data_IF_252929303579
#
_entry.id   IF_252929303579
#
_cell.length_a   1.000
_cell.length_b   1.000
_cell.length_c   1.000
_cell.angle_alpha   90.00
_cell.angle_beta   90.00
_cell.angle_gamma   90.00
#
_symmetry.space_group_name_H-M   'P 1'
#
loop_
_entity.id
_entity.type
_entity.pdbx_description
1 polymer ?
#
# COMPACT_ATOMS: atom_id res chain seq x y z
N UNK A 1 -22.26 24.47 -36.13
CA UNK A 1 -21.36 23.62 -35.68
C UNK A 1 -20.23 24.79 -35.64
N UNK A 2 -19.52 24.06 -34.91
CA UNK A 2 -18.02 24.99 -34.44
C UNK A 2 -17.01 23.65 -33.72
N UNK A 3 -16.66 23.21 -35.17
CA UNK A 3 -15.59 22.18 -35.00
C UNK A 3 -14.49 22.29 -33.67
N UNK A 4 -14.35 21.27 -33.15
CA UNK A 4 -13.59 21.43 -31.72
C UNK A 4 -11.94 21.19 -32.31
N UNK A 5 -11.00 22.02 -32.40
CA UNK A 5 -9.42 21.95 -32.57
C UNK A 5 -9.50 20.85 -31.88
N UNK A 6 -8.30 20.14 -32.57
CA UNK A 6 -7.44 18.87 -31.55
C UNK A 6 -6.24 19.42 -31.11
N UNK A 7 -5.91 19.28 -29.73
CA UNK A 7 -5.37 20.47 -28.85
C UNK A 7 -4.02 19.88 -29.48
N UNK A 8 -2.89 20.44 -29.13
CA UNK A 8 -1.25 20.30 -29.49
C UNK A 8 -0.92 19.22 -28.73
N UNK A 9 -0.26 18.16 -29.05
CA UNK A 9 0.59 17.69 -28.37
C UNK A 9 1.56 17.94 -26.64
N UNK A 10 1.93 19.16 -26.98
CA UNK A 10 2.42 20.10 -25.84
C UNK A 10 1.05 20.21 -25.12
N UNK A 11 0.07 20.59 -25.33
CA UNK A 11 -1.04 21.70 -24.88
C UNK A 11 -1.65 20.39 -23.63
N UNK A 12 -1.67 18.96 -24.04
CA UNK A 12 -2.18 18.00 -23.35
C UNK A 12 -1.22 17.58 -22.39
N UNK A 13 -0.29 17.61 -22.51
CA UNK A 13 1.42 17.29 -21.29
C UNK A 13 1.02 18.16 -20.18
N UNK A 14 0.75 19.75 -20.88
CA UNK A 14 0.24 20.96 -19.66
C UNK A 14 -0.65 20.59 -18.81
N UNK A 15 -1.59 20.75 -19.15
CA UNK A 15 -2.87 20.09 -18.72
C UNK A 15 -2.74 18.96 -17.89
N UNK A 16 -2.34 17.78 -17.84
CA UNK A 16 -2.02 16.48 -17.53
C UNK A 16 -1.26 16.58 -15.77
N UNK A 17 0.30 17.78 -16.18
CA UNK A 17 1.17 18.06 -15.10
C UNK A 17 0.00 19.08 -14.26
N UNK A 18 -0.74 19.92 -14.73
CA UNK A 18 -1.40 20.68 -13.98
C UNK A 18 -2.10 19.97 -12.91
N UNK A 19 -3.02 18.74 -13.12
CA UNK A 19 -4.18 18.59 -12.92
C UNK A 19 -3.49 17.00 -11.79
N UNK A 20 -2.47 16.84 -12.27
CA UNK A 20 -1.39 16.10 -11.11
C UNK A 20 -1.00 17.01 -10.11
N UNK A 21 -0.46 18.57 -10.38
CA UNK A 21 0.16 19.27 -9.08
C UNK A 21 -1.34 19.43 -7.91
N UNK A 22 -2.32 19.62 -8.45
CA UNK A 22 -3.72 19.94 -7.89
C UNK A 22 -4.06 18.75 -6.99
N UNK A 23 -3.86 17.19 -7.67
CA UNK A 23 -4.53 15.86 -6.97
C UNK A 23 -3.02 16.03 -5.87
N UNK A 24 -2.15 16.55 -6.13
CA UNK A 24 -0.78 15.64 -4.91
C UNK A 24 -0.88 17.22 -4.01
N UNK A 25 -1.56 18.06 -4.03
CA UNK A 25 -1.62 18.97 -2.93
C UNK A 25 -3.06 18.72 -2.62
N UNK A 26 -4.01 18.23 -2.73
CA UNK A 26 -5.23 18.18 -2.54
C UNK A 26 -4.76 16.36 -1.36
N UNK A 27 -4.39 15.46 -1.73
CA UNK A 27 -3.88 14.85 -1.66
C UNK A 27 -2.99 14.57 0.21
N UNK A 28 -1.76 15.97 -0.09
CA UNK A 28 -1.76 16.51 1.00
C UNK A 28 -2.16 17.00 2.06
N UNK A 29 -3.02 17.83 1.88
CA UNK A 29 -4.48 18.26 2.57
C UNK A 29 -5.33 17.34 3.56
N UNK A 30 -5.67 16.01 2.40
CA UNK A 30 -6.82 15.18 3.15
C UNK A 30 -6.01 14.18 3.94
N UNK A 31 -4.76 13.76 4.01
CA UNK A 31 -3.45 13.32 4.82
C UNK A 31 -3.27 14.04 5.79
N UNK A 32 -3.60 15.16 6.12
CA UNK A 32 -3.69 16.12 7.13
C UNK A 32 -4.55 16.44 8.10
N UNK A 33 -5.43 16.51 7.28
CA UNK A 33 -7.14 16.89 7.73
C UNK A 33 -7.82 15.60 7.31
N UNK A 34 -9.24 15.83 7.99
CA UNK A 34 -10.55 15.09 7.54
C UNK A 34 -11.09 15.46 6.39
N UNK A 35 -10.67 14.56 5.31
CA UNK A 35 -11.71 15.01 3.69
C UNK A 35 -12.89 15.62 4.22
N UNK A 36 -13.71 15.59 5.02
CA UNK A 36 -14.92 16.16 5.04
C UNK A 36 -14.60 17.84 5.69
N UNK A 37 -13.39 18.25 6.47
CA UNK A 37 -12.74 19.92 6.85
C UNK A 37 -12.38 20.42 5.72
N UNK A 38 -11.61 19.89 4.89
CA UNK A 38 -10.79 20.18 3.21
C UNK A 38 -12.07 20.58 2.51
N UNK A 39 -11.49 22.19 2.08
CA UNK A 39 -11.81 22.87 1.03
C UNK A 39 -11.37 23.03 -0.18
N UNK A 40 -12.22 23.07 -1.01
CA UNK A 40 -11.73 23.56 -2.29
C UNK A 40 -10.91 24.92 -2.72
N UNK A 41 -11.38 25.52 -1.39
CA UNK A 41 -10.90 27.03 -1.35
C UNK A 41 -9.67 27.01 -0.85
N UNK A 42 -9.15 26.06 -0.12
CA UNK A 42 -8.03 25.40 0.99
C UNK A 42 -7.16 25.02 0.06
N UNK A 43 -7.47 23.83 -0.91
CA UNK A 43 -6.28 23.71 -1.86
C UNK A 43 -6.42 24.56 -2.68
N UNK A 44 -7.39 25.56 -3.17
CA UNK A 44 -6.63 26.74 -4.05
C UNK A 44 -5.55 27.46 -3.53
N UNK A 45 -5.95 27.45 -1.76
CA UNK A 45 -4.76 28.47 -1.22
C UNK A 45 -3.44 27.84 -1.18
N UNK A 46 -3.04 27.16 -1.04
CA UNK A 46 -2.09 25.85 -1.14
C UNK A 46 -1.68 25.81 -2.30
N UNK A 47 -2.06 25.58 -3.02
CA UNK A 47 -1.50 25.99 -4.52
C UNK A 47 -1.07 27.07 -5.30
N UNK A 48 -1.54 28.36 -4.51
CA UNK A 48 -1.65 29.81 -5.17
C UNK A 48 -2.67 29.72 -6.17
N UNK A 49 -3.64 29.52 -6.64
CA UNK A 49 -4.37 29.44 -7.69
C UNK A 49 -5.53 29.69 -7.17
N UNK A 50 -6.35 30.11 -8.37
CA UNK A 50 -7.94 31.01 -7.88
C UNK A 50 -8.63 28.98 -8.21
N UNK A 51 -9.87 29.14 -7.78
CA UNK A 51 -10.99 27.80 -7.16
C UNK A 51 -11.25 27.61 -8.65
N UNK A 52 -11.58 28.95 -9.26
CA UNK A 52 -12.20 28.68 -11.05
C UNK A 52 -11.34 27.71 -11.79
N UNK A 53 -10.08 27.70 -11.38
CA UNK A 53 -9.10 26.78 -12.15
C UNK A 53 -9.00 25.37 -11.66
N UNK A 54 -9.72 25.24 -10.38
CA UNK A 54 -9.85 23.61 -9.88
C UNK A 54 -11.11 23.38 -11.01
N UNK A 55 -12.15 24.04 -10.53
CA UNK A 55 -13.50 23.78 -10.87
C UNK A 55 -13.49 23.58 -12.76
N UNK A 56 -12.01 24.16 -13.65
CA UNK A 56 -12.05 23.82 -15.11
C UNK A 56 -11.67 22.21 -15.00
N UNK A 57 -11.28 21.30 -13.93
CA UNK A 57 -10.66 20.02 -14.44
C UNK A 57 -11.16 19.21 -13.38
N UNK A 58 -12.09 19.65 -12.45
CA UNK A 58 -12.78 18.66 -11.60
C UNK A 58 -14.26 19.39 -11.27
N UNK A 59 -15.03 18.59 -11.98
CA UNK A 59 -16.91 18.62 -11.40
C UNK A 59 -16.82 19.38 -9.76
N UNK A 60 -16.35 18.76 -8.74
CA UNK A 60 -16.75 18.76 -7.43
C UNK A 60 -15.62 18.41 -6.48
N UNK A 61 -15.45 18.62 -5.46
CA UNK A 61 -14.79 18.66 -4.60
C UNK A 61 -14.15 16.70 -4.49
N UNK A 62 -15.67 15.95 -4.67
CA UNK A 62 -15.29 14.79 -4.29
C UNK A 62 -15.12 13.97 -6.02
N UNK A 63 -15.31 14.35 -7.14
CA UNK A 63 -14.66 13.99 -8.17
C UNK A 63 -13.16 14.23 -8.27
N UNK A 64 -12.17 15.22 -7.44
CA UNK A 64 -11.13 15.61 -7.16
C UNK A 64 -10.48 14.27 -6.66
N UNK A 65 -11.32 14.22 -5.28
CA UNK A 65 -11.14 13.14 -4.42
C UNK A 65 -11.17 12.13 -4.95
N UNK A 66 -12.04 11.58 -5.66
CA UNK A 66 -11.83 10.16 -6.33
C UNK A 66 -10.72 10.32 -7.31
N UNK A 67 -9.88 11.16 -8.22
CA UNK A 67 -9.00 11.25 -8.78
C UNK A 67 -8.07 11.25 -8.19
N UNK A 68 -7.79 11.55 -6.57
CA UNK A 68 -6.58 11.74 -5.92
C UNK A 68 -6.58 10.32 -5.97
N UNK A 69 -7.71 9.79 -5.21
CA UNK A 69 -7.24 7.83 -4.74
C UNK A 69 -6.73 7.64 -6.40
N UNK A 70 -6.96 7.44 -7.56
CA UNK A 70 -6.87 6.89 -8.55
C UNK A 70 -5.67 7.42 -8.57
N UNK A 71 -5.29 8.32 -8.95
CA UNK A 71 -3.51 8.45 -8.95
C UNK A 71 -2.81 7.99 -8.25
N UNK A 72 -2.98 8.28 -7.40
CA UNK A 72 -2.83 7.00 -6.22
C UNK A 72 -1.92 6.03 -6.25
N UNK A 73 -2.98 4.90 -6.18
CA UNK A 73 -3.58 3.82 -6.81
C UNK A 73 -2.54 3.60 -7.94
N UNK A 74 -2.72 3.82 -8.95
CA UNK A 74 -1.75 4.00 -10.08
C UNK A 74 -0.47 4.34 -10.48
N UNK A 75 -0.04 5.37 -9.38
CA UNK A 75 1.34 5.71 -9.11
C UNK A 75 1.86 4.41 -8.41
N UNK A 76 0.92 3.75 -7.18
CA UNK A 76 1.52 2.62 -6.39
C UNK A 76 1.50 1.66 -7.44
N UNK A 77 0.76 1.00 -8.54
CA UNK A 77 0.64 -0.44 -9.25
C UNK A 77 1.62 0.15 -10.06
N UNK A 78 1.68 1.19 -11.18
CA UNK A 78 2.58 1.65 -11.67
C UNK A 78 4.28 1.28 -11.32
N UNK A 79 4.56 1.15 -10.04
CA UNK A 79 5.81 0.73 -9.61
C UNK A 79 5.69 -0.55 -9.76
N UNK A 80 4.34 -1.17 -8.85
CA UNK A 80 4.23 -2.69 -8.54
C UNK A 80 4.80 -3.45 -10.37
N UNK A 81 3.95 -3.04 -11.31
CA UNK A 81 4.73 -3.75 -12.79
C UNK A 81 6.13 -3.30 -12.79
N UNK A 82 6.76 -3.10 -11.90
CA UNK A 82 8.06 -2.60 -12.61
C UNK A 82 8.52 -4.09 -11.38
N UNK A 83 7.77 -5.00 -10.59
CA UNK A 83 8.14 -6.04 -9.85
C UNK A 83 7.87 -7.41 -11.27
N UNK A 84 6.83 -7.11 -12.10
CA UNK A 84 6.77 -8.18 -13.67
C UNK A 84 8.38 -8.42 -14.26
N UNK A 85 9.11 -7.44 -14.25
CA UNK A 85 10.57 -7.76 -14.83
C UNK A 85 10.94 -8.34 -14.15
N UNK A 86 10.21 -9.31 -13.43
CA UNK A 86 11.53 -10.49 -12.42
C UNK A 86 10.59 -11.66 -12.73
N UNK A 87 10.04 -11.97 -13.69
CA UNK A 87 9.56 -12.93 -14.54
C UNK A 87 10.44 -14.06 -13.89
N UNK A 88 9.75 -15.10 -13.63
CA UNK A 88 10.21 -16.25 -13.66
C UNK A 88 10.58 -16.34 -12.22
N UNK A 89 11.03 -16.31 -10.85
CA UNK A 89 11.44 -16.14 -9.83
C UNK A 89 10.39 -15.53 -9.24
N UNK A 90 10.05 -16.40 -8.19
CA UNK A 90 9.05 -16.06 -7.37
C UNK A 90 9.17 -15.19 -5.67
N UNK A 91 10.88 -15.40 -5.37
CA UNK A 91 11.29 -15.63 -4.24
C UNK A 91 11.50 -13.31 -4.62
N UNK A 92 11.83 -13.35 -5.72
CA UNK A 92 12.08 -12.37 -5.56
C UNK A 92 10.83 -10.94 -6.44
N UNK A 93 9.72 -12.07 -6.85
CA UNK A 93 9.03 -10.99 -7.16
C UNK A 93 8.15 -10.70 -5.54
N UNK A 94 8.11 -11.49 -4.91
CA UNK A 94 7.60 -10.90 -3.46
C UNK A 94 8.20 -10.23 -2.69
N UNK A 95 9.73 -10.50 -2.83
CA UNK A 95 10.96 -9.36 -2.22
C UNK A 95 10.67 -8.30 -2.96
N UNK A 96 10.12 -8.11 -4.15
CA UNK A 96 10.25 -6.53 -4.88
C UNK A 96 9.04 -5.69 -4.33
N UNK A 97 7.98 -6.63 -3.70
CA UNK A 97 6.56 -6.29 -3.46
C UNK A 97 6.75 -5.48 -2.48
N UNK A 98 7.74 -6.24 -1.07
CA UNK A 98 7.77 -5.65 0.15
C UNK A 98 8.91 -4.46 0.13
N UNK A 99 9.97 -4.27 -0.60
CA UNK A 99 10.98 -3.62 -1.02
C UNK A 99 10.11 -2.02 -1.75
N UNK A 100 8.85 -2.43 -2.39
CA UNK A 100 8.54 -1.05 -3.02
C UNK A 100 7.71 -0.93 -1.86
N UNK A 101 6.69 -1.48 -0.92
CA UNK A 101 6.03 -1.25 0.22
C UNK A 101 7.18 -0.74 1.19
N UNK A 102 8.14 -0.46 1.41
CA UNK A 102 9.21 0.03 2.46
C UNK A 102 9.49 1.19 1.67
N UNK A 103 9.93 1.70 0.50
CA UNK A 103 10.80 2.54 -0.12
C UNK A 103 9.19 3.49 -0.42
N UNK A 104 8.25 3.29 -0.53
CA UNK A 104 6.93 4.08 -0.93
C UNK A 104 5.62 4.52 0.39
N UNK A 105 6.46 3.69 1.45
CA UNK A 105 5.25 3.66 2.81
C UNK A 105 5.05 4.99 2.71
N UNK A 106 5.66 6.52 2.70
CA UNK A 106 4.80 7.69 2.95
C UNK A 106 3.84 8.11 2.26
N UNK A 107 3.83 7.58 1.37
CA UNK A 107 2.46 7.84 -0.12
C UNK A 107 1.30 6.84 0.01
N UNK A 108 1.94 5.44 0.38
CA UNK A 108 1.14 3.82 0.82
C UNK A 108 0.16 4.40 1.80
N UNK A 109 1.19 4.94 3.17
CA UNK A 109 0.82 5.43 4.39
C UNK A 109 -0.40 6.52 4.20
N UNK A 110 -0.64 7.70 3.47
CA UNK A 110 -1.32 8.82 3.16
C UNK A 110 -2.35 8.04 2.73
N UNK A 111 -2.43 7.29 1.24
CA UNK A 111 -3.65 6.25 0.37
C UNK A 111 -4.25 5.77 1.65
N UNK A 112 -3.92 5.10 2.46
CA UNK A 112 -4.23 4.29 3.50
C UNK A 112 -5.07 5.01 4.58
N UNK A 113 -4.17 6.23 5.14
CA UNK A 113 -5.10 7.13 5.81
C UNK A 113 -6.14 7.87 5.22
N UNK A 114 -6.56 7.81 3.52
CA UNK A 114 -7.36 8.77 3.18
C UNK A 114 -8.66 7.82 2.85
N UNK A 115 -8.25 6.75 2.33
CA UNK A 115 -9.48 4.96 2.53
C UNK A 115 -9.62 4.96 4.09
N UNK A 116 -9.34 5.34 4.76
CA UNK A 116 -9.81 4.81 6.12
C UNK A 116 -10.77 5.84 6.61
N UNK A 117 -10.65 6.84 5.77
CA UNK A 117 -11.59 8.27 6.35
C UNK A 117 -12.33 8.18 5.75
N UNK A 118 -12.39 8.19 4.28
CA UNK A 118 -13.32 7.61 3.13
C UNK A 118 -14.26 6.59 3.17
N UNK A 119 -13.69 5.25 4.16
CA UNK A 119 -14.61 3.88 4.08
C UNK A 119 -15.32 4.34 5.90
N UNK A 120 -14.99 4.86 6.43
CA UNK A 120 -15.54 5.25 7.89
C UNK A 120 -16.69 6.54 7.95
N UNK A 121 -16.31 7.45 7.05
CA UNK A 121 -17.58 9.00 6.37
C UNK A 121 -18.67 8.16 5.84
N UNK A 122 -19.50 8.78 6.72
CA UNK A 122 -21.23 8.93 5.43
C UNK A 122 -21.61 8.76 3.88
N UNK A 123 -20.36 9.59 3.68
CA UNK A 123 -20.37 9.67 2.01
C UNK A 123 -20.04 9.09 1.18
N UNK A 124 -20.29 7.53 1.48
CA UNK A 124 -20.07 6.39 0.31
C UNK A 124 -20.42 6.86 -1.12
N UNK A 125 -19.51 6.89 -1.95
CA UNK A 125 -20.13 6.80 -3.56
C UNK A 125 -19.53 5.63 -4.00
N UNK A 126 -20.32 5.08 -4.96
CA UNK A 126 -20.10 3.89 -5.88
C UNK A 126 -18.59 3.92 -6.85
N UNK A 127 -18.27 5.32 -7.16
CA UNK A 127 -17.74 5.49 -7.68
C UNK A 127 -15.99 5.12 -7.31
N UNK A 128 -15.84 6.15 -6.13
CA UNK A 128 -14.75 5.67 -5.48
C UNK A 128 -14.57 4.04 -4.63
N UNK A 129 -16.07 3.25 -3.84
CA UNK A 129 -15.95 2.14 -3.76
C UNK A 129 -15.08 1.39 -4.59
N UNK A 130 -15.83 1.23 -6.18
CA UNK A 130 -15.44 0.65 -7.09
C UNK A 130 -13.65 0.76 -7.85
N UNK A 131 -13.00 1.89 -7.45
CA UNK A 131 -11.59 2.15 -7.21
C UNK A 131 -10.97 1.51 -6.46
N UNK A 132 -11.10 1.42 -5.32
CA UNK A 132 -10.42 0.75 -4.03
C UNK A 132 -10.60 -0.18 -4.36
N UNK A 133 -11.53 -1.05 -4.73
CA UNK A 133 -12.03 -2.26 -4.86
C UNK A 133 -10.87 -2.74 -5.52
N UNK A 134 -11.26 -2.03 -6.98
CA UNK A 134 -10.18 -2.38 -8.19
C UNK A 134 -8.67 -2.65 -7.13
N UNK A 135 -8.17 -1.82 -7.00
CA UNK A 135 -7.07 -1.74 -6.04
C UNK A 135 -6.52 -3.27 -5.07
N UNK A 136 -7.20 -3.42 -4.59
CA UNK A 136 -7.17 -4.79 -3.78
C UNK A 136 -7.24 -5.77 -4.45
N UNK A 137 -7.94 -5.85 -5.04
CA UNK A 137 -8.12 -6.81 -6.40
C UNK A 137 -6.83 -6.78 -7.06
N UNK A 138 -6.01 -6.12 -7.77
CA UNK A 138 -4.97 -5.82 -8.33
C UNK A 138 -3.84 -6.13 -7.57
N UNK A 139 -3.57 -5.88 -6.65
CA UNK A 139 -2.53 -6.37 -5.18
C UNK A 139 -2.61 -7.59 -5.27
N UNK A 140 -3.82 -8.12 -4.81
CA UNK A 140 -4.14 -9.63 -4.53
C UNK A 140 -3.46 -10.46 -5.60
N UNK A 141 -4.05 -10.34 -6.82
CA UNK A 141 -3.29 -11.01 -8.17
C UNK A 141 -1.89 -11.01 -8.05
N UNK A 142 -1.24 -10.09 -7.89
CA UNK A 142 0.44 -9.66 -8.16
C UNK A 142 0.46 -10.53 -7.11
N UNK A 143 0.21 -10.70 -5.93
CA UNK A 143 0.84 -11.87 -4.76
C UNK A 143 0.44 -13.15 -4.84
N UNK A 144 -1.12 -13.11 -5.14
CA UNK A 144 -1.10 -14.73 -5.55
C UNK A 144 -0.58 -15.15 -6.47
N UNK A 145 -0.09 -14.86 -8.02
CA UNK A 145 0.32 -15.20 -9.16
C UNK A 145 1.91 -15.75 -8.96
N UNK A 146 2.56 -14.61 -7.87
CA UNK A 146 4.10 -14.83 -7.21
C UNK A 146 4.14 -16.19 -6.65
N UNK A 147 2.97 -16.21 -5.42
CA UNK A 147 2.96 -17.62 -4.82
C UNK A 147 2.55 -18.73 -5.19
N UNK A 148 1.83 -18.63 -6.59
CA UNK A 148 1.31 -19.94 -7.12
C UNK A 148 2.72 -19.89 -7.95
N UNK A 149 3.47 -19.29 -8.44
CA UNK A 149 4.91 -19.80 -9.22
C UNK A 149 5.59 -20.13 -8.02
N UNK A 150 5.73 -20.25 -7.01
CA UNK A 150 6.70 -20.49 -5.91
C UNK A 150 6.21 -21.60 -5.42
N UNK A 151 4.83 -21.74 -5.65
CA UNK A 151 4.72 -23.70 -5.29
C UNK A 151 5.23 -24.44 -6.61
N UNK A 152 4.63 -23.84 -7.86
CA UNK A 152 4.92 -24.52 -9.00
C UNK A 152 6.19 -24.76 -9.16
N UNK A 153 7.10 -23.70 -8.74
CA UNK A 153 8.71 -24.04 -8.60
C UNK A 153 9.07 -24.91 -7.67
N UNK A 154 8.40 -24.87 -6.63
CA UNK A 154 9.19 -26.13 -5.38
C UNK A 154 9.64 -25.35 -4.48
N UNK A 155 9.67 -24.04 -4.52
CA UNK A 155 10.49 -23.12 -3.49
C UNK A 155 9.43 -22.51 -2.36
N UNK A 156 8.04 -22.84 -2.24
CA UNK A 156 7.54 -22.46 -1.28
C UNK A 156 6.53 -24.01 -1.03
N UNK A 157 5.72 -24.01 -0.24
CA UNK A 157 5.35 -25.75 0.73
C UNK A 157 3.78 -25.15 -0.19
N UNK A 158 2.74 -25.66 0.02
CA UNK A 158 1.28 -25.58 -0.70
C UNK A 158 0.65 -24.86 0.35
N UNK A 159 0.35 -23.81 0.44
CA UNK A 159 -0.70 -22.79 0.29
C UNK A 159 -2.03 -22.50 0.15
N UNK A 160 -2.60 -21.85 1.29
CA UNK A 160 -3.90 -21.57 0.78
C UNK A 160 -3.81 -19.71 -0.42
N UNK A 161 -3.70 -20.14 -1.07
CA UNK A 161 -3.29 -18.83 -1.69
C UNK A 161 -3.68 -17.52 -1.91
N UNK A 162 -5.05 -17.13 -1.41
CA UNK A 162 -6.01 -16.16 -1.36
C UNK A 162 -5.61 -15.67 0.22
N UNK A 163 -5.59 -16.41 0.78
CA UNK A 163 -5.76 -16.40 2.23
C UNK A 163 -4.04 -16.07 2.90
N UNK A 164 -3.31 -16.19 1.78
CA UNK A 164 -1.52 -15.58 2.40
C UNK A 164 -1.63 -14.35 1.42
N UNK A 165 -2.41 -14.27 0.69
CA UNK A 165 -1.90 -12.97 -0.42
C UNK A 165 -3.21 -11.86 0.76
N UNK A 166 -3.55 -12.24 1.58
CA UNK A 166 -4.67 -11.56 1.76
C UNK A 166 -4.20 -11.22 3.06
N UNK A 167 -3.54 -12.09 3.86
CA UNK A 167 -2.47 -11.71 5.37
C UNK A 167 -1.70 -10.61 4.82
N UNK A 168 -0.76 -11.45 3.90
CA UNK A 168 0.29 -10.52 3.59
C UNK A 168 -0.22 -8.22 3.23
N UNK A 169 -1.14 -8.08 2.59
CA UNK A 169 -1.82 -7.03 2.32
C UNK A 169 -2.25 -6.79 3.73
N UNK A 170 -3.60 -7.51 4.43
CA UNK A 170 -3.68 -6.63 5.67
C UNK A 170 -2.65 -6.34 6.54
N UNK A 171 -1.61 -6.94 7.08
CA UNK A 171 -0.63 -7.47 7.92
C UNK A 171 0.35 -5.84 7.76
N UNK A 172 0.49 -5.28 6.05
CA UNK A 172 1.51 -4.47 5.64
C UNK A 172 0.11 -3.19 5.94
N UNK A 173 -1.04 -2.92 5.50
CA UNK A 173 -2.22 -2.06 6.01
C UNK A 173 -2.16 -1.69 7.55
N UNK A 174 -1.90 -2.43 8.38
CA UNK A 174 -1.78 -2.70 9.65
C UNK A 174 -0.46 -1.77 10.25
N UNK A 175 0.51 -2.17 9.83
CA UNK A 175 1.81 -1.46 9.60
C UNK A 175 2.09 0.03 9.42
N UNK A 176 0.79 0.28 8.56
CA UNK A 176 0.33 1.76 7.99
C UNK A 176 -0.46 2.52 8.81
N UNK A 177 -1.27 1.69 8.90
CA UNK A 177 -1.69 2.34 10.45
C UNK A 177 -1.65 2.77 11.54
N UNK A 178 -0.63 1.62 12.10
CA UNK A 178 0.47 1.88 13.56
C UNK A 178 1.30 2.90 13.70
N UNK A 179 2.03 3.09 12.19
CA UNK A 179 2.60 4.13 12.11
C UNK A 179 1.80 5.69 12.19
N UNK A 180 0.60 5.51 11.88
CA UNK A 180 -0.24 6.52 11.96
C UNK A 180 0.20 7.57 13.60
N UNK A 181 0.01 6.23 14.48
CA UNK A 181 -0.23 6.28 16.21
C UNK A 181 1.31 6.31 16.79
N UNK A 182 2.03 5.55 15.87
CA UNK A 182 3.09 5.40 16.64
C UNK A 182 4.18 6.13 15.92
N UNK A 183 4.55 7.71 15.60
CA UNK A 183 5.78 8.24 15.27
C UNK A 183 7.07 7.64 15.11
N UNK A 184 7.36 7.11 15.68
CA UNK A 184 8.77 6.37 16.33
C UNK A 184 8.84 5.07 15.50
N UNK A 185 8.05 4.81 15.22
CA UNK A 185 7.85 3.24 14.56
C UNK A 185 8.66 3.23 13.66
N UNK A 186 9.51 2.70 13.44
CA UNK A 186 10.56 2.09 11.90
C UNK A 186 9.72 1.65 11.18
N UNK A 187 8.93 2.07 10.17
CA UNK A 187 7.98 1.62 9.01
C UNK A 187 8.93 0.77 8.52
N UNK A 188 10.02 1.07 7.73
CA UNK A 188 10.92 -0.09 6.73
C UNK A 188 11.45 -0.92 7.07
N UNK A 189 12.13 -1.05 8.54
CA UNK A 189 12.45 -1.77 9.86
C UNK A 189 11.33 -3.19 10.28
N UNK A 190 10.52 -2.87 10.42
CA UNK A 190 9.07 -3.22 10.78
C UNK A 190 8.28 -4.32 8.80
N UNK A 191 8.49 -3.68 8.15
CA UNK A 191 8.04 -4.61 6.58
C UNK A 191 9.33 -5.43 6.50
N UNK A 192 10.58 -5.29 6.25
CA UNK A 192 11.56 -6.20 6.53
C UNK A 192 11.43 -7.35 7.74
N UNK A 193 10.79 -7.21 8.91
CA UNK A 193 10.46 -8.33 10.13
C UNK A 193 9.50 -8.81 9.06
N UNK A 194 8.13 -8.47 8.74
CA UNK A 194 6.83 -9.18 8.12
C UNK A 194 7.69 -10.29 6.94
N UNK A 195 8.00 -9.34 6.15
CA UNK A 195 8.79 -10.18 5.08
C UNK A 195 9.14 -11.54 5.29
N UNK A 196 10.60 -11.65 6.66
CA UNK A 196 11.17 -12.38 6.74
C UNK A 196 9.81 -13.97 7.21
N UNK A 197 9.01 -13.45 8.35
CA UNK A 197 7.69 -14.00 8.68
C UNK A 197 7.13 -14.60 7.65
N UNK A 198 6.55 -13.81 6.43
CA UNK A 198 5.78 -13.75 5.73
C UNK A 198 6.40 -15.36 4.72
N UNK A 199 8.07 -15.41 4.17
CA UNK A 199 8.03 -16.16 3.80
C UNK A 199 8.57 -18.08 4.46
N UNK A 200 9.02 -17.16 5.45
CA UNK A 200 8.76 -18.56 6.90
C UNK A 200 7.09 -19.36 6.87
N UNK A 201 6.89 -18.36 6.57
CA UNK A 201 5.34 -18.76 6.06
C UNK A 201 4.89 -19.71 5.18
N UNK A 202 5.38 -19.68 4.00
CA UNK A 202 5.87 -19.67 2.71
C UNK A 202 6.54 -20.82 2.46
N UNK A 203 7.40 -21.54 3.94
CA UNK A 203 7.78 -22.50 3.79
C UNK A 203 9.15 -22.26 2.85
N UNK A 204 9.60 -20.79 2.95
CA UNK A 204 11.00 -20.52 1.55
C UNK A 204 12.08 -21.01 2.28
N UNK A 205 13.00 -22.17 1.78
CA UNK A 205 14.00 -22.79 2.41
C UNK A 205 15.02 -22.15 1.71
N UNK A 206 15.00 -20.76 1.35
CA UNK A 206 16.32 -19.68 1.05
C UNK A 206 16.67 -18.76 1.79
N UNK A 207 15.53 -19.11 3.36
CA UNK A 207 15.57 -18.16 4.53
C UNK A 207 16.70 -18.54 5.75
N UNK A 208 16.75 -20.16 5.09
CA UNK A 208 17.68 -20.80 6.01
C UNK A 208 19.07 -20.48 6.36
N UNK A 209 19.72 -19.89 5.22
CA UNK A 209 21.25 -20.03 5.04
C UNK A 209 22.07 -19.17 5.86
N UNK A 210 21.43 -18.73 6.92
CA UNK A 210 22.08 -17.56 7.90
C UNK A 210 22.56 -17.97 9.58
N UNK A 211 22.51 -19.27 9.71
CA UNK A 211 22.75 -19.58 11.14
C UNK A 211 22.90 -21.16 11.31
N UNK A 212 24.18 -21.77 10.92
CA UNK A 212 24.59 -22.77 11.17
C UNK A 212 24.40 -23.18 12.89
N UNK A 213 23.66 -23.79 13.13
CA UNK A 213 23.52 -24.28 14.63
C UNK A 213 24.57 -24.82 14.62
N UNK A 214 25.75 -24.66 15.61
CA UNK A 214 26.07 -25.61 16.62
C UNK A 214 25.69 -26.66 17.27
N UNK A 215 26.12 -27.77 17.34
CA UNK A 215 25.77 -29.13 17.52
C UNK A 215 25.64 -29.22 19.22
N UNK A 216 24.35 -29.40 19.51
CA UNK A 216 23.81 -29.43 20.93
C UNK A 216 24.30 -30.21 21.73
N UNK A 217 25.62 -29.75 22.93
CA UNK A 217 25.92 -30.30 24.13
C UNK A 217 24.69 -30.65 24.61
N UNK A 218 24.47 -32.15 25.17
CA UNK A 218 23.74 -32.25 26.31
C UNK A 218 23.62 -31.45 27.55
N UNK A 219 22.33 -30.95 28.00
CA UNK A 219 22.70 -30.79 29.25
C UNK A 219 20.90 -30.84 30.01
N UNK A 220 20.66 -31.69 30.65
CA UNK A 220 19.51 -31.98 31.58
C UNK A 220 19.82 -30.46 32.60
N UNK A 221 18.32 -29.79 32.01
CA UNK A 221 17.58 -29.17 33.39
C UNK A 221 16.12 -28.65 33.06
N UNK A 222 15.58 -29.33 34.32
CA UNK A 222 14.57 -29.29 34.74
C UNK A 222 13.80 -27.90 35.08
N UNK A 223 12.80 -27.97 33.97
CA UNK A 223 11.38 -27.43 34.86
C UNK A 223 11.29 -25.75 35.66
N UNK A 224 11.04 -24.38 35.14
CA UNK A 224 11.10 -23.83 35.83
C UNK A 224 9.87 -23.43 35.66
N UNK A 225 8.86 -23.68 34.60
CA UNK A 225 7.42 -22.85 34.18
C UNK A 225 6.26 -23.14 34.55
N UNK A 226 6.43 -23.49 35.82
CA UNK A 226 5.41 -23.60 36.69
C UNK A 226 4.95 -22.58 38.21
N UNK A 227 5.84 -21.54 38.07
CA UNK A 227 5.80 -20.73 39.46
C UNK A 227 5.16 -19.33 39.39
N UNK A 228 5.08 -18.62 37.81
CA UNK A 228 4.14 -17.34 37.61
C UNK A 228 2.95 -17.22 37.23
N UNK A 229 1.96 -17.88 37.70
CA UNK A 229 0.38 -18.05 37.74
C UNK A 229 0.02 -18.03 38.14
N UNK A 230 0.34 -17.96 40.05
CA UNK A 230 -0.44 -17.99 41.17
C UNK A 230 -0.17 -16.75 42.06
N UNK A 231 -0.03 -15.41 41.21
CA UNK A 231 0.24 -14.31 42.00
C UNK A 231 -0.36 -13.07 41.39
N UNK A 232 -1.46 -13.51 41.08
CA UNK A 232 -2.36 -11.77 40.97
C UNK A 232 -3.94 -12.51 41.10
N UNK A 233 -4.73 -12.36 41.90
CA UNK A 233 -5.76 -12.48 42.23
C UNK A 233 -5.97 -11.30 43.26
#
# INVERSE_FOLDING_TARGET
MLASRPGMPGEKSRAEGRSEEMMAAALDLFARHDVSSVTIKDIAKALRINTALIYYYFDSKDDLFRACIKYCIERTVGNFRRIEGHHGEAVKMISAWFETHAQMYTEIRQLVKVILDYGTSGNKTKGIDAVVEEFYQQESRILSDAIRLGIRQGVFVRVNVRQAALFASTHLDGIMVRSMIQKDLDVPAAIRNFERVFFSHLGCRTARSGTRAAPAVGGRTKSVAARALAMSL
#
